data_IF_641675393155
#
_entry.id   IF_641675393155
#
_cell.length_a   1.000
_cell.length_b   1.000
_cell.length_c   1.000
_cell.angle_alpha   90.00
_cell.angle_beta   90.00
_cell.angle_gamma   90.00
#
_symmetry.space_group_name_H-M   'P 1'
#
loop_
_entity.id
_entity.type
_entity.pdbx_description
1 polymer ?
#
# COMPACT_ATOMS: atom_id res chain seq x y z
N UNK A 1 6.06 3.30 13.68
CA UNK A 1 5.27 4.47 12.80
C UNK A 1 4.77 3.87 12.57
N UNK A 2 2.88 4.20 13.02
CA UNK A 2 1.78 3.27 12.78
C UNK A 2 0.99 4.02 11.46
N UNK A 3 1.14 4.82 10.79
CA UNK A 3 0.75 5.28 9.44
C UNK A 3 1.15 6.01 7.99
N UNK A 4 0.35 5.62 7.38
CA UNK A 4 1.09 5.77 5.78
C UNK A 4 0.19 6.11 5.21
N UNK A 5 0.09 6.67 4.00
CA UNK A 5 -1.18 7.25 2.85
C UNK A 5 -0.32 6.46 1.78
N UNK A 6 -1.07 6.21 0.85
CA UNK A 6 -1.22 5.72 -0.45
C UNK A 6 -2.33 6.51 -1.54
N UNK A 7 -1.22 7.27 -2.23
CA UNK A 7 -2.20 8.03 -3.81
C UNK A 7 -2.29 6.70 -4.89
N UNK A 8 -3.57 6.24 -5.16
CA UNK A 8 -3.44 5.22 -6.21
C UNK A 8 -4.36 6.45 -7.60
N UNK A 9 -3.41 6.26 -8.44
CA UNK A 9 -3.37 6.80 -9.95
C UNK A 9 -3.81 6.03 -10.71
N UNK A 10 -4.66 6.10 -11.86
CA UNK A 10 -4.86 5.18 -12.83
C UNK A 10 -4.82 6.15 -14.36
N UNK A 11 -3.38 5.97 -14.40
CA UNK A 11 -3.25 7.33 -15.65
C UNK A 11 -4.02 6.89 -16.86
N UNK A 12 -4.56 8.29 -17.96
CA UNK A 12 -5.45 8.08 -18.55
C UNK A 12 -4.26 7.72 -20.06
N UNK A 13 -5.14 6.92 -20.89
CA UNK A 13 -4.14 6.09 -22.03
C UNK A 13 -3.29 7.06 -22.77
N UNK A 14 -1.98 6.47 -22.79
CA UNK A 14 -0.96 7.39 -23.26
C UNK A 14 -0.06 7.98 -22.37
N UNK A 15 -0.75 8.38 -21.25
CA UNK A 15 -0.22 9.08 -19.98
C UNK A 15 0.15 8.45 -19.35
N UNK A 16 0.62 7.24 -18.80
CA UNK A 16 1.48 6.83 -18.01
C UNK A 16 2.91 6.95 -17.61
N UNK A 17 3.93 7.40 -18.37
CA UNK A 17 5.43 7.66 -18.46
C UNK A 17 5.27 8.72 -17.70
N UNK A 18 4.53 9.96 -18.21
CA UNK A 18 4.40 11.15 -18.02
C UNK A 18 4.06 11.48 -16.34
N UNK A 19 2.93 10.93 -16.16
CA UNK A 19 2.44 10.39 -14.91
C UNK A 19 3.54 10.01 -13.65
N UNK A 20 4.21 8.95 -14.03
CA UNK A 20 4.98 8.30 -13.71
C UNK A 20 6.83 8.94 -13.36
N UNK A 21 7.08 10.26 -14.37
CA UNK A 21 8.23 11.31 -14.00
C UNK A 21 7.44 11.74 -13.22
N UNK A 22 5.89 12.50 -13.30
CA UNK A 22 5.87 13.36 -12.56
C UNK A 22 5.70 13.22 -10.76
N UNK A 23 5.09 11.83 -10.61
CA UNK A 23 4.93 11.00 -9.25
C UNK A 23 6.26 11.06 -8.59
N UNK A 24 7.54 10.43 -9.47
CA UNK A 24 8.60 10.29 -8.92
C UNK A 24 9.00 11.48 -8.54
N UNK A 25 9.15 13.15 -9.33
CA UNK A 25 9.62 14.04 -8.56
C UNK A 25 8.67 14.78 -7.31
N UNK A 26 7.56 14.35 -7.32
CA UNK A 26 6.78 14.51 -6.24
C UNK A 26 7.27 14.02 -5.07
N UNK A 27 7.51 12.49 -5.21
CA UNK A 27 7.98 12.01 -3.74
C UNK A 27 9.70 12.26 -3.59
N UNK A 28 10.11 12.50 -4.80
CA UNK A 28 11.57 12.94 -4.13
C UNK A 28 11.66 14.21 -3.24
N UNK A 29 11.08 15.10 -3.75
CA UNK A 29 10.99 16.88 -3.18
C UNK A 29 10.15 16.55 -2.16
N UNK A 30 8.87 15.61 -1.66
CA UNK A 30 8.31 15.14 -0.59
C UNK A 30 9.43 14.74 0.40
N UNK A 31 9.88 13.89 0.20
CA UNK A 31 10.96 13.15 1.10
C UNK A 31 11.98 14.16 1.61
N UNK A 32 12.79 14.60 0.41
CA UNK A 32 13.40 15.85 0.51
C UNK A 32 13.51 17.11 1.95
N UNK A 33 12.49 17.33 1.26
CA UNK A 33 11.24 18.45 2.19
C UNK A 33 10.25 17.97 3.90
N UNK A 34 10.17 16.98 3.95
CA UNK A 34 9.29 16.67 5.38
C UNK A 34 10.63 15.24 5.85
N UNK A 35 11.19 14.46 5.33
CA UNK A 35 11.70 13.76 5.92
C UNK A 35 11.24 12.21 6.24
N UNK A 36 9.69 12.72 5.12
CA UNK A 36 9.34 10.91 4.68
C UNK A 36 9.62 10.31 4.06
N UNK A 37 9.62 8.88 4.12
CA UNK A 37 10.09 7.98 3.13
C UNK A 37 8.96 7.43 2.07
N UNK A 38 8.76 7.50 1.17
CA UNK A 38 7.87 7.08 0.16
C UNK A 38 8.53 6.03 -1.19
N UNK A 39 8.39 5.17 -1.97
CA UNK A 39 7.84 4.43 -2.57
C UNK A 39 6.45 4.61 -3.75
N UNK A 40 6.89 3.76 -4.89
CA UNK A 40 6.37 3.98 -6.04
C UNK A 40 6.22 2.46 -6.64
N UNK A 41 5.13 2.03 -7.07
CA UNK A 41 5.06 0.90 -7.69
C UNK A 41 3.93 0.91 -8.59
N UNK A 42 4.36 0.41 -9.60
CA UNK A 42 3.47 0.33 -11.09
C UNK A 42 2.72 -1.23 -10.90
N UNK A 43 1.53 -1.63 -11.70
CA UNK A 43 1.29 -2.73 -12.01
C UNK A 43 1.97 -3.92 -12.62
N UNK A 44 2.20 -4.92 -12.27
CA UNK A 44 3.01 -6.32 -12.90
C UNK A 44 2.13 -6.61 -13.87
N UNK A 45 0.87 -6.26 -13.80
CA UNK A 45 -0.49 -7.20 -14.83
C UNK A 45 -1.31 -6.34 -14.99
N UNK A 46 -2.39 -6.23 -16.04
CA UNK A 46 -3.57 -5.49 -16.33
C UNK A 46 -4.60 -6.05 -15.58
N UNK A 47 -5.79 -5.51 -14.99
CA UNK A 47 -6.91 -5.84 -14.80
C UNK A 47 -7.54 -6.84 -15.45
N UNK A 48 -8.14 -8.14 -14.47
CA UNK A 48 -9.04 -9.42 -15.64
C UNK A 48 -10.45 -8.20 -16.00
N UNK A 49 -11.08 -9.07 -17.30
CA UNK A 49 -11.81 -8.08 -17.61
C UNK A 49 -13.12 -7.62 -16.32
N UNK A 50 -13.53 -7.23 -16.79
CA UNK A 50 -14.03 -6.10 -15.66
C UNK A 50 -14.18 -6.05 -14.51
N UNK A 51 -12.64 -5.91 -14.03
CA UNK A 51 -12.36 -4.87 -13.06
C UNK A 51 -11.67 -3.95 -13.30
N UNK A 52 -11.67 -3.23 -12.42
CA UNK A 52 -10.88 -2.03 -12.21
C UNK A 52 -9.41 -1.98 -12.96
N UNK A 53 -9.16 -1.44 -13.80
CA UNK A 53 -7.57 -1.07 -14.00
C UNK A 53 -6.95 -0.45 -12.73
N UNK A 54 -5.66 -1.48 -12.24
CA UNK A 54 -4.76 -1.57 -11.38
C UNK A 54 -4.06 0.31 -11.25
N UNK A 55 -3.85 1.06 -10.47
CA UNK A 55 -3.20 2.24 -10.61
C UNK A 55 -1.93 1.87 -10.50
N UNK A 56 -1.31 3.12 -10.48
CA UNK A 56 -0.06 3.22 -9.88
C UNK A 56 0.01 3.67 -8.74
N UNK A 57 0.90 3.08 -7.52
CA UNK A 57 0.23 3.67 -5.97
C UNK A 57 1.51 4.00 -5.70
N UNK A 58 1.41 5.36 -4.84
CA UNK A 58 3.00 6.35 -4.35
C UNK A 58 2.12 5.53 -2.82
N UNK A 59 3.16 5.37 -1.63
CA UNK A 59 3.09 5.55 -0.55
C UNK A 59 3.93 5.76 -0.24
N UNK A 60 3.29 6.80 0.76
CA UNK A 60 4.16 7.65 1.77
C UNK A 60 3.88 7.42 3.22
N UNK A 61 4.93 6.90 3.86
CA UNK A 61 5.17 7.01 5.15
C UNK A 61 5.76 7.02 6.14
N UNK A 62 5.71 6.86 7.70
CA UNK A 62 6.60 7.59 8.95
C UNK A 62 5.55 8.21 9.20
N UNK A 63 4.57 8.07 9.49
CA UNK A 63 3.71 9.38 10.06
C UNK A 63 3.93 8.45 11.54
N UNK A 64 4.19 9.05 12.93
CA UNK A 64 4.22 8.37 14.12
C UNK A 64 2.59 8.31 14.72
N UNK A 65 2.27 9.90 14.37
CA UNK A 65 0.43 10.22 15.26
C UNK A 65 -0.24 10.38 13.84
N UNK A 66 -1.36 10.45 14.39
CA UNK A 66 -2.46 11.42 13.71
C UNK A 66 -2.15 12.64 13.21
N UNK A 67 -1.63 13.19 14.20
CA UNK A 67 -1.71 14.65 14.51
C UNK A 67 0.09 14.71 13.44
N UNK A 68 1.08 14.18 13.09
CA UNK A 68 2.03 14.16 12.24
C UNK A 68 1.35 14.49 10.70
N UNK A 69 0.28 13.39 10.51
CA UNK A 69 -0.09 13.16 9.15
C UNK A 69 -0.87 14.88 9.30
N UNK A 70 -1.74 14.87 10.37
CA UNK A 70 -2.79 16.44 10.13
C UNK A 70 -1.70 17.09 9.93
N UNK A 71 -0.67 17.74 10.06
CA UNK A 71 0.22 18.75 10.26
C UNK A 71 0.73 18.72 8.43
N UNK A 72 0.93 17.30 8.01
CA UNK A 72 1.63 17.32 7.13
C UNK A 72 1.09 17.34 5.63
N UNK A 73 -0.08 17.30 6.10
CA UNK A 73 -1.99 17.54 5.00
C UNK A 73 -1.90 19.04 5.39
N UNK A 74 -2.35 19.48 6.38
CA UNK A 74 -2.18 20.79 6.40
C UNK A 74 -0.81 21.63 5.33
N UNK A 75 0.49 21.59 5.69
CA UNK A 75 1.32 22.39 4.82
C UNK A 75 1.03 21.95 3.47
N UNK A 76 1.01 20.65 3.16
CA UNK A 76 0.74 20.34 1.48
C UNK A 76 -0.53 21.36 1.19
N UNK A 77 -1.86 20.95 1.71
CA UNK A 77 -2.83 22.25 1.64
C UNK A 77 -2.87 23.79 1.45
N UNK A 78 -1.99 24.07 2.23
CA UNK A 78 -1.56 25.91 2.14
C UNK A 78 -0.24 25.88 1.41
N UNK A 79 0.09 25.27 0.76
CA UNK A 79 1.22 25.13 -0.15
C UNK A 79 0.83 25.36 -1.84
N UNK A 80 0.27 26.01 -2.20
CA UNK A 80 0.00 26.37 -3.64
C UNK A 80 0.84 25.79 -4.76
N UNK A 81 1.82 25.43 -4.57
CA UNK A 81 3.16 24.71 -6.03
C UNK A 81 2.71 23.31 -5.27
N UNK A 82 3.02 23.01 -3.91
CA UNK A 82 2.51 21.52 -3.95
C UNK A 82 0.67 21.04 -4.70
N UNK A 83 -0.23 22.00 -4.38
CA UNK A 83 -1.25 21.80 -4.84
C UNK A 83 -1.63 21.82 -6.39
N UNK A 84 -1.39 22.75 -7.36
CA UNK A 84 -1.08 22.70 -8.75
C UNK A 84 -0.67 21.55 -9.03
N UNK A 85 0.78 21.05 -8.48
CA UNK A 85 1.48 19.85 -8.65
C UNK A 85 0.17 19.06 -8.82
N UNK A 86 0.38 18.69 -7.61
CA UNK A 86 -0.95 17.46 -7.14
C UNK A 86 -2.17 17.53 -8.46
N UNK A 87 -2.71 18.75 -8.66
CA UNK A 87 -3.97 18.59 -9.54
C UNK A 87 -3.29 18.73 -11.54
N UNK A 88 -2.03 19.28 -11.00
CA UNK A 88 -1.67 18.96 -12.77
C UNK A 88 -1.38 17.14 -12.83
N UNK A 89 -0.78 16.26 -12.12
CA UNK A 89 -0.42 14.95 -12.09
C UNK A 89 -2.25 14.25 -11.98
N UNK A 90 -3.06 14.63 -11.21
CA UNK A 90 -4.63 14.16 -10.85
C UNK A 90 -5.34 14.30 -12.43
N UNK A 91 -5.04 15.64 -13.05
CA UNK A 91 -5.74 15.99 -14.25
C UNK A 91 -5.50 15.11 -15.50
N UNK A 92 -3.45 14.05 -15.44
CA UNK A 92 -3.51 13.33 -16.41
C UNK A 92 -4.12 11.86 -16.11
N UNK A 93 -5.06 11.73 -15.33
CA UNK A 93 -5.50 10.70 -14.65
C UNK A 93 -7.00 10.56 -14.85
N UNK A 94 -7.47 9.35 -15.19
CA UNK A 94 -8.99 8.86 -15.38
C UNK A 94 -9.62 8.89 -14.00
N UNK A 95 -8.96 8.20 -13.04
CA UNK A 95 -9.22 8.04 -11.37
C UNK A 95 -7.76 8.14 -10.30
N UNK A 96 -8.13 8.99 -9.40
CA UNK A 96 -7.57 9.33 -8.23
C UNK A 96 -8.08 8.67 -6.96
N UNK A 97 -7.68 8.60 -6.16
CA UNK A 97 -8.08 8.39 -4.59
C UNK A 97 -6.56 8.02 -3.40
N UNK A 98 -7.25 8.47 -2.64
CA UNK A 98 -6.02 8.87 -1.10
C UNK A 98 -6.80 7.76 -0.02
N UNK A 99 -6.11 7.28 0.58
CA UNK A 99 -6.62 6.67 1.58
C UNK A 99 -5.12 6.26 2.35
N UNK A 100 -5.46 7.10 3.31
CA UNK A 100 -4.72 7.03 4.99
C UNK A 100 -5.08 5.32 5.50
N UNK A 101 -4.33 4.67 6.00
CA UNK A 101 -4.08 4.03 6.81
C UNK A 101 -3.31 3.58 8.28
N UNK A 102 -3.63 3.15 8.53
CA UNK A 102 -2.94 2.67 10.14
C UNK A 102 -2.41 0.79 9.87
N UNK A 103 -1.20 1.44 10.77
CA UNK A 103 -0.14 -0.11 10.12
C UNK A 103 -0.26 -1.16 11.59
N UNK A 104 -0.67 -1.60 11.98
CA UNK A 104 -1.98 -2.87 12.55
C UNK A 104 -0.34 -3.75 13.18
N UNK A 105 0.63 -4.31 12.39
CA UNK A 105 1.58 -4.91 12.43
C UNK A 105 2.65 -4.47 13.24
N UNK A 106 2.74 -2.99 13.77
CA UNK A 106 3.84 -2.18 13.78
C UNK A 106 4.40 -1.94 13.21
N UNK A 107 5.81 -1.32 13.33
CA UNK A 107 6.43 -0.76 12.42
C UNK A 107 7.10 -1.92 11.13
N UNK A 108 6.87 -1.98 9.82
CA UNK A 108 7.92 -2.34 9.25
C UNK A 108 9.24 -2.82 9.13
N UNK A 109 9.52 -3.94 9.80
CA UNK A 109 11.24 -4.78 10.05
C UNK A 109 11.54 -5.07 9.12
N UNK A 110 12.33 -4.40 8.21
CA UNK A 110 13.12 -4.66 7.09
C UNK A 110 14.18 -4.41 7.58
N UNK A 111 15.38 -6.07 7.17
CA UNK A 111 16.52 -5.91 7.13
C UNK A 111 17.36 -4.87 6.81
N UNK A 112 18.61 -4.69 7.11
CA UNK A 112 19.57 -3.75 6.52
C UNK A 112 19.77 -3.74 5.11
N UNK A 113 19.60 -3.34 3.93
CA UNK A 113 20.21 -3.54 2.73
C UNK A 113 19.03 -4.16 1.66
N UNK A 114 17.98 -4.53 2.48
CA UNK A 114 16.67 -5.28 2.25
C UNK A 114 15.95 -4.35 0.90
N UNK A 115 16.12 -4.17 -0.72
CA UNK A 115 15.32 -3.91 -1.64
C UNK A 115 14.20 -4.76 -1.95
N UNK A 116 12.92 -4.06 -1.99
CA UNK A 116 12.02 -4.78 -2.39
C UNK A 116 11.95 -4.62 -3.72
N UNK A 117 11.93 -5.31 -4.59
CA UNK A 117 11.48 -5.03 -6.07
C UNK A 117 10.02 -5.14 -6.15
N UNK A 118 8.97 -6.07 -5.67
CA UNK A 118 7.50 -6.24 -6.11
C UNK A 118 6.96 -6.15 -4.67
N UNK A 119 5.91 -6.00 -5.16
CA UNK A 119 4.62 -5.67 -3.64
C UNK A 119 3.53 -6.92 -4.46
N UNK A 120 3.43 -7.23 -3.34
CA UNK A 120 1.66 -7.66 -2.78
C UNK A 120 0.92 -7.05 -1.63
N UNK A 121 0.03 -6.57 -2.57
CA UNK A 121 -1.16 -6.25 -1.86
C UNK A 121 -3.13 -6.86 -1.92
N UNK A 122 -3.29 -7.48 -0.64
CA UNK A 122 -4.34 -8.22 -0.71
C UNK A 122 -5.58 -7.12 -0.05
N UNK A 123 -6.63 -6.99 -0.24
CA UNK A 123 -7.54 -6.46 0.60
C UNK A 123 -8.22 -7.67 0.50
N UNK A 124 -8.72 -7.97 1.96
CA UNK A 124 -9.51 -8.66 3.05
C UNK A 124 -11.15 -7.41 3.34
N UNK A 125 -11.86 -7.95 3.02
CA UNK A 125 -13.25 -7.50 4.49
C UNK A 125 -13.72 -8.32 4.34
N UNK A 126 -13.79 -8.71 6.07
CA UNK A 126 -14.31 -9.23 6.77
C UNK A 126 -15.94 -9.50 6.74
N UNK A 127 -16.24 -10.40 7.57
CA UNK A 127 -18.08 -10.20 7.96
C UNK A 127 -18.29 -9.34 8.99
N UNK A 128 -19.37 -8.53 8.87
CA UNK A 128 -19.74 -7.80 10.18
C UNK A 128 -19.77 -8.17 11.29
N UNK A 129 -18.67 -7.30 11.98
CA UNK A 129 -18.43 -7.75 13.60
C UNK A 129 -17.45 -8.84 13.69
N UNK A 130 -16.31 -9.04 12.74
CA UNK A 130 -15.32 -10.43 12.83
C UNK A 130 -14.14 -9.10 12.45
N UNK A 131 -14.03 -8.05 11.91
CA UNK A 131 -13.08 -7.51 11.71
C UNK A 131 -11.72 -7.56 12.71
N UNK A 132 -12.34 -7.56 13.90
CA UNK A 132 -11.00 -8.07 15.13
C UNK A 132 -10.38 -9.25 15.14
N UNK A 133 -11.38 -10.62 14.93
CA UNK A 133 -11.03 -11.84 14.77
C UNK A 133 -9.73 -12.08 13.25
N UNK A 134 -10.19 -11.29 12.69
CA UNK A 134 -9.52 -11.28 11.17
C UNK A 134 -8.54 -10.59 11.33
N UNK A 135 -7.98 -9.27 11.97
CA UNK A 135 -6.93 -8.89 12.49
C UNK A 135 -5.88 -9.67 13.28
N UNK A 136 -6.28 -10.30 14.15
CA UNK A 136 -6.17 -11.05 15.40
C UNK A 136 -5.28 -12.17 14.71
N UNK A 137 -5.98 -12.93 13.60
CA UNK A 137 -5.84 -14.04 12.64
C UNK A 137 -4.30 -14.09 11.91
N UNK A 138 -4.80 -13.10 11.37
CA UNK A 138 -3.52 -12.30 10.25
C UNK A 138 -1.92 -11.84 11.15
N UNK A 139 -2.46 -11.35 12.49
CA UNK A 139 -1.34 -11.12 13.04
C UNK A 139 -0.55 -12.43 13.41
N UNK A 140 -1.31 -13.15 14.18
CA UNK A 140 -0.75 -14.99 13.87
C UNK A 140 -0.28 -15.65 13.20
N UNK A 141 -0.81 -15.46 11.84
CA UNK A 141 -0.39 -15.72 11.01
C UNK A 141 1.16 -14.73 10.74
N UNK A 142 1.04 -13.24 10.94
CA UNK A 142 2.56 -12.81 10.32
C UNK A 142 3.94 -13.76 11.47
N UNK A 143 3.60 -14.04 12.59
CA UNK A 143 4.52 -14.52 13.40
C UNK A 143 4.74 -15.53 12.94
N UNK A 144 4.35 -16.94 12.13
CA UNK A 144 4.88 -18.49 11.83
C UNK A 144 5.53 -17.86 10.54
N UNK A 145 4.59 -16.67 9.76
CA UNK A 145 5.51 -17.46 8.23
C UNK A 145 6.90 -17.17 8.74
N UNK A 146 8.08 -17.29 7.69
CA UNK A 146 9.29 -17.53 7.65
C UNK A 146 10.16 -16.78 7.24
N UNK A 147 9.43 -15.59 6.22
CA UNK A 147 9.95 -14.54 5.35
C UNK A 147 11.37 -13.74 6.30
N UNK A 148 12.22 -13.28 5.47
CA UNK A 148 12.96 -12.55 6.34
C UNK A 148 11.92 -10.54 6.42
N UNK A 149 11.80 -10.75 5.67
CA UNK A 149 11.05 -9.15 5.60
C UNK A 149 8.73 -9.87 5.94
N UNK A 150 8.76 -9.57 7.29
CA UNK A 150 7.31 -10.23 7.35
C UNK A 150 6.16 -9.40 6.95
N UNK A 151 5.28 -10.06 6.39
CA UNK A 151 4.00 -9.49 6.07
C UNK A 151 3.46 -8.30 6.89
N UNK A 152 2.84 -6.81 6.14
CA UNK A 152 2.59 -5.91 7.09
C UNK A 152 1.01 -6.17 7.08
N UNK A 153 0.47 -6.02 8.15
CA UNK A 153 -0.92 -6.03 8.26
C UNK A 153 -1.69 -4.54 8.64
N UNK A 154 -2.23 -3.90 8.15
CA UNK A 154 -2.59 -2.63 8.07
C UNK A 154 -4.74 -2.76 7.86
N UNK A 155 -4.77 -1.52 8.06
CA UNK A 155 -6.11 -0.99 7.82
C UNK A 155 -6.42 0.45 7.32
N UNK A 156 -7.51 0.82 6.30
CA UNK A 156 -7.72 1.82 5.70
C UNK A 156 -8.54 2.27 6.88
N UNK A 157 -8.25 3.74 7.35
CA UNK A 157 -9.39 4.66 7.62
C UNK A 157 -10.29 4.96 7.04
N UNK A 158 -10.42 4.72 5.96
CA UNK A 158 -11.52 5.55 5.42
C UNK A 158 -12.00 4.39 4.35
N UNK A 159 -13.47 3.85 3.75
CA UNK A 159 -13.92 2.83 3.36
C UNK A 159 -14.81 1.88 3.82
N UNK A 160 -14.46 0.63 3.19
CA UNK A 160 -15.48 -0.41 4.10
C UNK A 160 -14.14 -0.49 5.48
N UNK A 161 -15.29 -0.09 6.48
CA UNK A 161 -14.57 -0.49 8.25
C UNK A 161 -14.45 -1.83 8.73
N UNK A 162 -14.44 -2.85 7.52
CA UNK A 162 -14.04 -4.27 7.93
C UNK A 162 -12.88 -4.30 6.82
N UNK A 163 -12.46 -4.01 6.43
CA UNK A 163 -11.40 -4.25 5.41
C UNK A 163 -9.67 -4.11 6.26
N UNK A 164 -9.48 -5.22 5.99
CA UNK A 164 -7.88 -5.32 6.09
C UNK A 164 -6.99 -5.54 5.01
N UNK A 165 -5.79 -5.23 4.78
CA UNK A 165 -5.27 -5.09 3.87
C UNK A 165 -3.43 -6.07 4.12
N UNK A 166 -3.21 -6.96 3.38
CA UNK A 166 -2.07 -7.63 4.03
C UNK A 166 -1.07 -7.02 2.74
N UNK A 167 -0.25 -6.50 3.12
CA UNK A 167 1.29 -6.48 2.12
C UNK A 167 2.19 -6.80 2.10
N UNK A 168 2.32 -7.67 1.07
CA UNK A 168 4.30 -8.88 1.12
C UNK A 168 5.28 -7.72 0.37
N UNK A 169 6.13 -8.15 0.54
CA UNK A 169 7.42 -7.69 -0.36
C UNK A 169 8.48 -8.92 -0.77
N UNK A 170 8.77 -9.19 -1.54
CA UNK A 170 9.73 -9.62 -2.27
C UNK A 170 10.81 -8.84 -3.42
N UNK A 171 11.89 -9.82 -3.05
CA UNK A 171 12.80 -9.35 -3.85
C UNK A 171 12.77 -10.07 -5.12
N UNK A 172 11.83 -10.59 -5.63
CA UNK A 172 11.42 -10.91 -6.84
C UNK A 172 10.08 -11.62 -7.12
N UNK A 173 9.51 -11.68 -8.22
CA UNK A 173 8.21 -12.47 -8.25
C UNK A 173 8.08 -13.69 -7.81
N UNK A 174 9.12 -14.83 -8.29
CA UNK A 174 9.25 -15.98 -7.43
C UNK A 174 8.69 -15.97 -5.93
N UNK A 175 10.33 -15.35 -4.99
CA UNK A 175 10.01 -15.33 -3.99
C UNK A 175 8.48 -14.55 -3.41
N UNK A 176 8.28 -13.40 -4.36
CA UNK A 176 6.90 -13.08 -3.77
C UNK A 176 5.33 -14.21 -3.60
N UNK A 177 5.87 -15.02 -4.52
CA UNK A 177 4.87 -15.84 -4.77
C UNK A 177 4.59 -16.92 -3.94
N UNK A 178 5.90 -17.53 -3.63
CA UNK A 178 6.02 -18.18 -2.35
C UNK A 178 5.81 -18.26 -1.29
N UNK A 179 5.69 -16.40 -1.02
CA UNK A 179 5.60 -16.01 0.67
C UNK A 179 4.13 -16.05 0.78
N UNK A 180 3.26 -15.46 -0.66
CA UNK A 180 1.91 -15.28 -0.55
C UNK A 180 1.66 -16.76 -0.88
N UNK A 181 1.61 -17.77 -0.92
CA UNK A 181 1.28 -19.40 -0.88
C UNK A 181 1.76 -19.73 0.47
N UNK A 182 2.97 -19.36 1.12
CA UNK A 182 2.97 -19.65 2.64
C UNK A 182 1.85 -19.16 3.05
N UNK A 183 1.88 -17.82 2.96
CA UNK A 183 1.12 -16.54 4.09
C UNK A 183 -0.55 -17.94 3.78
N UNK A 184 -1.17 -18.05 2.75
CA UNK A 184 -2.37 -18.20 2.04
C UNK A 184 -2.62 -19.98 2.79
N UNK A 185 -1.72 -20.94 2.70
CA UNK A 185 -1.52 -22.00 3.67
C UNK A 185 -2.03 -22.05 4.60
N UNK A 186 -1.31 -21.08 5.63
CA UNK A 186 -1.14 -20.48 7.08
C UNK A 186 -2.87 -20.13 7.82
N UNK A 187 -3.12 -18.80 6.72
CA UNK A 187 -4.46 -18.61 6.52
C UNK A 187 -5.53 -19.44 6.59
N UNK A 188 -5.95 -20.60 5.47
CA UNK A 188 -7.07 -21.63 5.87
C UNK A 188 -6.69 -22.49 6.88
N UNK A 189 -5.51 -22.68 7.32
CA UNK A 189 -5.55 -23.60 8.69
C UNK A 189 -5.87 -22.65 9.63
N UNK A 190 -6.02 -21.42 10.19
CA UNK A 190 -6.57 -20.55 10.92
C UNK A 190 -7.69 -20.07 10.80
N UNK A 191 -8.41 -21.10 9.27
CA UNK A 191 -10.07 -20.47 9.76
C UNK A 191 -10.26 -18.96 9.21
N UNK A 192 -9.17 -18.34 8.55
CA UNK A 192 -9.38 -16.89 7.70
C UNK A 192 -10.27 -17.16 6.81
N UNK A 193 -10.52 -18.21 5.86
CA UNK A 193 -12.19 -18.17 4.91
C UNK A 193 -13.68 -18.12 5.83
N UNK A 194 -13.16 -18.18 6.89
CA UNK A 194 -14.73 -18.16 7.57
C UNK A 194 -14.94 -16.98 8.27
N UNK A 195 -13.98 -16.11 8.47
CA UNK A 195 -14.09 -14.78 8.90
C UNK A 195 -14.20 -13.63 7.27
N UNK A 196 -14.14 -14.01 6.00
CA UNK A 196 -14.35 -13.00 5.04
C UNK A 196 -15.73 -13.06 4.57
N UNK A 197 -16.20 -11.97 4.39
CA UNK A 197 -17.37 -11.13 4.25
C UNK A 197 -17.27 -11.45 2.32
N UNK A 198 -16.18 -10.97 1.47
CA UNK A 198 -15.99 -10.83 0.30
C UNK A 198 -14.99 -11.49 -0.12
N UNK A 199 -14.71 -12.15 -1.25
CA UNK A 199 -13.57 -12.35 -1.81
C UNK A 199 -12.41 -11.56 -1.81
N UNK A 200 -11.36 -11.71 -1.56
CA UNK A 200 -10.32 -11.14 -1.22
C UNK A 200 -9.68 -10.55 -3.13
N UNK A 201 -9.29 -8.88 -2.35
CA UNK A 201 -8.99 -8.35 -4.09
C UNK A 201 -7.02 -8.48 -3.93
N UNK A 202 -6.47 -8.93 -5.19
CA UNK A 202 -5.11 -9.19 -4.79
C UNK A 202 -4.90 -8.13 -5.73
N UNK A 203 -3.47 -7.34 -5.53
CA UNK A 203 -2.37 -6.50 -6.39
C UNK A 203 -1.49 -6.50 -6.06
N UNK A 204 -0.40 -7.16 -7.58
CA UNK A 204 0.57 -7.27 -7.58
C UNK A 204 1.36 -5.58 -8.16
N UNK A 205 2.47 -5.31 -8.05
CA UNK A 205 3.08 -3.92 -8.02
C UNK A 205 4.68 -4.57 -8.07
N UNK A 206 5.08 -3.80 -8.80
CA UNK A 206 6.41 -3.51 -8.97
C UNK A 206 7.36 -2.19 -8.79
N UNK A 207 8.20 -2.70 -7.84
CA UNK A 207 8.75 -0.90 -6.91
C UNK A 207 9.63 -0.65 -8.50
N UNK A 208 9.32 0.72 -8.45
CA UNK A 208 10.27 1.77 -9.55
C UNK A 208 10.91 2.77 -9.60
N UNK A 209 10.47 3.20 -8.00
CA UNK A 209 11.25 4.66 -7.40
C UNK A 209 11.26 4.14 -5.77
N UNK A 210 12.12 4.22 -5.16
CA UNK A 210 12.36 4.78 -3.42
C UNK A 210 12.79 6.06 -3.24
N UNK A 211 12.52 6.69 -2.19
CA UNK A 211 12.47 8.18 -1.71
C UNK A 211 13.41 7.26 -0.24
N UNK A 212 14.51 7.22 0.33
CA UNK A 212 14.75 6.88 1.87
C UNK A 212 15.22 8.22 2.23
N UNK A 213 15.09 8.35 3.43
CA UNK A 213 15.76 9.79 4.14
C UNK A 213 16.84 9.45 4.97
#
# INVERSE_FOLDING_TARGET
>A
MPYFMNFIRVPSAGKTGVVLDAITASVAGTAAATGHPGFITVPVSAAAPNQPRPGIITTIGGFATLDDFDAFQEAALNNNTVMNRLDAIDGMCDRTHWQLSEMLSGALDVPTGYEPKVVGRTMNVAILGKRQALVDAFLGIRDKVSPDVKPMVSAPMSGPISAVRITTFGASLQDLDDQIKEFRGQARNAGVPDLLGQVPVHHLGRVVYRASV
#
